data_IF_403141001346
#
_entry.id   IF_403141001346
#
_cell.length_a   1.000
_cell.length_b   1.000
_cell.length_c   1.000
_cell.angle_alpha   90.00
_cell.angle_beta   90.00
_cell.angle_gamma   90.00
#
_symmetry.space_group_name_H-M   'P 1'
#
loop_
_entity.id
_entity.type
_entity.pdbx_description
1 polymer ?
#
# COMPACT_ATOMS: atom_id res chain seq x y z
N UNK A 1 -4.20 31.22 -13.09
CA UNK A 1 -3.75 30.58 -12.90
C UNK A 1 -3.84 29.30 -12.23
N UNK A 2 -4.18 28.27 -12.69
CA UNK A 2 -5.02 26.66 -12.34
C UNK A 2 -3.64 26.18 -11.24
N UNK A 3 -4.24 26.24 -9.64
CA UNK A 3 -2.97 25.71 -8.80
C UNK A 3 -2.82 24.24 -9.25
N UNK A 4 -1.24 24.32 -9.71
CA UNK A 4 -0.84 23.29 -10.08
C UNK A 4 -0.54 22.08 -8.41
N UNK A 5 -1.35 21.15 -8.29
CA UNK A 5 -0.96 20.07 -7.35
C UNK A 5 -0.27 18.95 -7.43
N UNK A 6 0.70 19.06 -6.64
CA UNK A 6 1.62 17.18 -6.68
C UNK A 6 0.94 16.09 -5.64
N UNK A 7 0.72 15.17 -6.66
CA UNK A 7 0.41 13.90 -5.98
C UNK A 7 1.32 12.99 -6.13
N UNK A 8 2.01 12.26 -5.30
CA UNK A 8 3.03 11.03 -4.91
C UNK A 8 2.41 9.64 -5.05
N UNK A 9 2.70 8.97 -5.81
CA UNK A 9 2.00 7.35 -5.84
C UNK A 9 3.11 6.21 -5.47
N UNK A 10 3.12 5.57 -4.10
CA UNK A 10 3.65 4.76 -4.01
C UNK A 10 3.63 3.53 -4.04
N UNK A 11 4.12 2.09 -4.13
CA UNK A 11 3.83 0.60 -4.70
C UNK A 11 4.51 -0.04 -4.06
N UNK A 12 3.81 -0.30 -2.98
CA UNK A 12 4.61 -1.66 -1.91
C UNK A 12 3.91 -2.99 -1.99
N UNK A 13 5.18 -4.06 -1.69
CA UNK A 13 4.43 -5.24 -1.68
C UNK A 13 3.36 -5.81 -0.43
N UNK A 14 2.16 -6.22 -0.76
CA UNK A 14 1.18 -6.58 0.55
C UNK A 14 1.17 -7.48 0.68
N UNK A 15 1.03 -8.40 1.61
CA UNK A 15 0.59 -10.12 2.06
C UNK A 15 -1.28 -10.16 2.24
N UNK A 16 -1.43 -11.81 2.11
CA UNK A 16 -2.66 -11.55 1.68
C UNK A 16 -3.57 -11.53 3.04
N UNK A 17 -3.01 -12.03 4.34
CA UNK A 17 -3.60 -11.44 5.08
C UNK A 17 -4.10 -9.86 5.32
N UNK A 18 -3.45 -9.28 4.99
CA UNK A 18 -3.05 -7.79 5.01
C UNK A 18 -4.73 -7.16 3.76
N UNK A 19 -4.55 -7.93 2.87
CA UNK A 19 -5.65 -8.23 1.74
C UNK A 19 -6.68 -8.65 2.48
N UNK A 20 -6.94 -9.55 3.48
CA UNK A 20 -8.04 -9.91 3.74
C UNK A 20 -8.44 -9.29 4.81
N UNK A 21 -8.24 -8.63 5.12
CA UNK A 21 -8.37 -7.50 6.61
C UNK A 21 -9.23 -6.01 5.53
N UNK A 22 -9.36 -5.86 4.46
CA UNK A 22 -9.97 -5.37 4.03
C UNK A 22 -11.19 -5.12 4.37
N UNK A 23 -11.75 -3.66 4.77
CA UNK A 23 -13.18 -3.60 4.94
C UNK A 23 -13.89 -2.81 4.10
N UNK A 24 -15.09 -2.13 4.49
CA UNK A 24 -15.91 -1.69 3.17
C UNK A 24 -15.43 -0.31 2.64
N UNK A 25 -14.46 0.63 3.41
CA UNK A 25 -13.83 1.85 2.83
C UNK A 25 -12.38 0.88 1.63
N UNK A 26 -12.00 0.54 1.66
CA UNK A 26 -10.94 -0.07 1.08
C UNK A 26 -11.20 -0.58 0.07
N UNK A 27 -9.92 -0.71 -1.35
CA UNK A 27 -10.65 -1.01 -3.03
C UNK A 27 -9.56 -1.84 -3.21
N UNK A 28 -10.20 -2.66 -3.98
CA UNK A 28 -9.32 -3.91 -4.33
C UNK A 28 -9.61 -4.36 -5.94
N UNK A 29 -8.43 -4.06 -6.98
CA UNK A 29 -8.14 -4.12 -8.10
C UNK A 29 -7.41 -5.39 -8.70
N UNK A 30 -7.70 -6.40 -9.46
CA UNK A 30 -6.70 -6.97 -10.52
C UNK A 30 -6.23 -6.03 -11.56
N UNK A 31 -4.94 -6.19 -11.49
CA UNK A 31 -4.14 -5.25 -13.11
C UNK A 31 -5.07 -5.11 -14.01
N UNK A 32 -5.41 -6.18 -14.36
CA UNK A 32 -6.24 -6.18 -15.84
C UNK A 32 -7.40 -5.42 -15.78
N UNK A 33 -7.66 -4.70 -14.54
CA UNK A 33 -9.36 -4.58 -14.71
C UNK A 33 -8.80 -3.04 -14.08
N UNK A 34 -7.72 -2.67 -14.35
CA UNK A 34 -7.52 -0.97 -13.97
C UNK A 34 -6.98 -0.38 -15.82
N UNK A 35 -7.56 1.05 -15.83
CA UNK A 35 -7.08 1.44 -16.90
C UNK A 35 -5.60 1.58 -17.40
N UNK A 36 -5.64 1.81 -18.58
CA UNK A 36 -4.04 1.72 -19.46
C UNK A 36 -3.22 2.59 -18.19
N UNK A 37 -4.02 3.70 -18.09
CA UNK A 37 -3.03 4.62 -17.24
C UNK A 37 -3.30 4.63 -15.71
N UNK A 38 -3.84 3.96 -14.85
CA UNK A 38 -3.55 3.10 -13.44
C UNK A 38 -2.35 2.05 -13.40
N UNK A 39 -2.38 1.24 -14.98
CA UNK A 39 -1.35 -0.22 -15.12
C UNK A 39 -0.26 0.77 -15.22
N UNK A 40 -0.01 1.66 -15.86
CA UNK A 40 1.17 2.32 -16.27
C UNK A 40 1.29 3.45 -15.22
N UNK A 41 1.41 4.05 -14.69
CA UNK A 41 1.49 4.39 -13.01
C UNK A 41 1.98 3.54 -12.29
N UNK A 42 0.91 2.43 -11.95
CA UNK A 42 1.40 1.51 -10.82
C UNK A 42 2.66 0.54 -11.17
N UNK A 43 2.80 0.04 -12.68
CA UNK A 43 4.04 0.19 -13.09
C UNK A 43 5.19 0.70 -12.64
N UNK A 44 5.47 2.22 -12.96
CA UNK A 44 6.73 2.83 -12.53
C UNK A 44 6.33 3.14 -11.46
N UNK A 45 5.15 3.16 -10.43
CA UNK A 45 5.49 3.41 -9.07
C UNK A 45 6.47 2.32 -8.60
N UNK A 46 5.93 1.14 -8.66
CA UNK A 46 6.62 -0.53 -8.39
C UNK A 46 7.89 -0.38 -8.43
N UNK A 47 8.30 0.10 -10.06
CA UNK A 47 9.26 -0.06 -10.31
C UNK A 47 10.54 1.09 -9.93
N UNK A 48 10.03 2.31 -9.43
CA UNK A 48 10.74 3.61 -8.54
C UNK A 48 10.73 3.98 -7.74
N UNK A 49 10.01 3.16 -6.72
CA UNK A 49 9.53 3.22 -5.48
C UNK A 49 8.56 4.02 -5.04
N UNK A 50 8.25 5.37 -6.07
CA UNK A 50 7.25 6.24 -6.16
C UNK A 50 7.41 6.99 -7.63
N UNK A 51 5.90 7.81 -7.85
CA UNK A 51 6.06 8.73 -8.85
C UNK A 51 5.37 9.64 -8.88
N UNK A 52 5.45 10.77 -8.67
CA UNK A 52 5.01 12.12 -8.37
C UNK A 52 4.35 12.75 -9.90
N UNK A 53 3.11 13.39 -9.59
CA UNK A 53 2.94 13.62 -10.67
C UNK A 53 1.44 14.88 -10.35
N UNK A 54 0.67 15.62 -11.29
CA UNK A 54 0.11 17.08 -11.47
C UNK A 54 -1.46 16.86 -11.57
N UNK A 55 -2.11 17.65 -10.70
CA UNK A 55 -3.33 17.44 -11.25
C UNK A 55 -4.18 17.86 -12.40
N UNK A 56 -2.94 18.54 -13.43
CA UNK A 56 -3.09 18.99 -14.61
C UNK A 56 -3.08 17.67 -15.76
N UNK A 57 -2.29 16.78 -14.57
CA UNK A 57 -2.24 15.63 -15.68
C UNK A 57 -3.76 14.10 -15.86
N UNK A 58 -4.78 14.98 -14.50
CA UNK A 58 -5.93 14.32 -14.44
C UNK A 58 -5.63 12.46 -14.43
N UNK A 59 -5.54 12.54 -12.47
CA UNK A 59 -5.07 11.20 -12.11
C UNK A 59 -5.77 10.01 -12.34
N UNK A 60 -5.56 8.75 -12.61
CA UNK A 60 -6.43 7.22 -12.66
C UNK A 60 -7.55 7.74 -11.30
N UNK A 61 -8.68 7.45 -11.89
CA UNK A 61 -9.82 7.30 -10.77
C UNK A 61 -9.54 6.14 -10.29
N UNK A 62 -9.12 5.34 -10.37
CA UNK A 62 -8.76 4.03 -9.56
C UNK A 62 -7.81 3.92 -8.01
N UNK A 63 -6.69 5.25 -8.17
CA UNK A 63 -6.26 5.20 -7.39
C UNK A 63 -6.54 6.67 -6.68
N UNK A 64 -7.76 7.09 -6.30
CA UNK A 64 -8.70 8.14 -5.56
C UNK A 64 -7.52 9.05 -4.59
N UNK A 65 -7.63 10.29 -4.94
CA UNK A 65 -6.37 10.92 -4.16
C UNK A 65 -7.15 12.11 -3.35
N UNK A 66 -7.58 12.08 -2.17
CA UNK A 66 -8.61 12.66 -0.88
C UNK A 66 -7.32 13.10 -0.14
N UNK A 67 -6.94 14.61 0.16
CA UNK A 67 -5.97 14.71 1.04
C UNK A 67 -6.14 14.04 2.74
N UNK A 68 -7.53 13.48 2.79
CA UNK A 68 -7.37 12.30 4.07
C UNK A 68 -8.16 11.30 3.64
N UNK A 69 -7.73 10.59 2.74
CA UNK A 69 -8.29 8.72 2.91
C UNK A 69 -7.65 7.95 3.43
N UNK A 70 -7.90 7.64 5.19
CA UNK A 70 -7.53 6.15 5.55
C UNK A 70 -8.14 5.10 4.70
N UNK A 71 -8.22 4.97 3.14
CA UNK A 71 -8.38 3.63 2.63
C UNK A 71 -7.48 3.39 1.65
N UNK A 72 -7.05 2.38 1.81
CA UNK A 72 -6.31 1.26 1.46
C UNK A 72 -6.55 0.55 0.17
N UNK A 73 -5.82 0.85 -0.87
CA UNK A 73 -6.08 0.43 -2.18
C UNK A 73 -4.80 -0.69 -2.46
N UNK A 74 -5.65 -1.70 -3.15
CA UNK A 74 -4.67 -3.21 -3.48
C UNK A 74 -4.97 -3.45 -4.47
N UNK A 75 -3.69 -3.77 -5.31
CA UNK A 75 -3.83 -4.36 -6.29
C UNK A 75 -2.89 -5.66 -6.37
N UNK A 76 -4.16 -6.86 -7.21
CA UNK A 76 -3.34 -8.38 -7.52
C UNK A 76 -2.30 -7.77 -8.77
N UNK A 77 -1.47 -8.16 -8.83
CA UNK A 77 -0.36 -8.35 -10.07
C UNK A 77 0.70 -9.57 -9.90
N UNK A 78 0.77 -10.48 -11.45
CA UNK A 78 1.47 -11.58 -11.16
C UNK A 78 1.28 -12.93 -9.65
N UNK A 79 0.12 -12.89 -9.62
CA UNK A 79 -0.30 -13.70 -8.27
C UNK A 79 0.42 -12.99 -7.04
N UNK A 80 0.59 -11.77 -6.59
CA UNK A 80 0.98 -10.87 -5.43
C UNK A 80 0.08 -10.11 -4.67
N UNK A 81 0.23 -9.25 -3.99
CA UNK A 81 -0.24 -8.25 -3.60
C UNK A 81 0.09 -7.04 -3.60
N UNK A 82 -0.13 -5.97 -3.89
CA UNK A 82 0.70 -4.92 -3.73
C UNK A 82 -0.48 -3.37 -3.26
N UNK A 83 0.37 -2.87 -2.28
CA UNK A 83 -0.30 -1.79 -1.26
C UNK A 83 -0.26 -0.66 -2.36
N UNK A 84 -0.98 0.09 -2.71
CA UNK A 84 -0.77 1.88 -3.20
C UNK A 84 -1.49 2.23 -2.98
N UNK A 85 -0.32 3.76 -2.73
CA UNK A 85 -1.16 4.90 -1.70
C UNK A 85 -0.88 6.01 -2.75
N UNK A 86 -1.58 7.08 -2.62
CA UNK A 86 -1.17 7.77 -3.45
C UNK A 86 -1.91 9.93 -2.52
N UNK A 87 -1.09 10.27 -2.18
CA UNK A 87 -1.22 11.67 -1.05
C UNK A 87 -1.07 12.48 -1.71
N UNK A 88 -1.31 14.25 -1.23
CA UNK A 88 -0.70 14.92 -1.96
C UNK A 88 0.57 15.47 -1.52
N UNK A 89 1.42 16.05 -2.06
CA UNK A 89 3.00 16.24 -1.94
C UNK A 89 3.71 17.34 -1.33
N UNK A 90 2.48 18.27 -1.01
CA UNK A 90 2.74 19.87 -0.05
C UNK A 90 1.71 19.77 1.30
N UNK A 91 0.98 18.31 1.69
CA UNK A 91 0.90 18.13 3.02
C UNK A 91 1.61 17.91 3.84
N UNK A 92 2.75 18.87 4.36
CA UNK A 92 3.38 19.21 5.45
C UNK A 92 2.93 18.98 7.08
N UNK A 93 1.84 18.38 6.99
CA UNK A 93 1.66 16.94 8.04
C UNK A 93 0.89 15.97 7.57
N UNK A 94 1.38 15.03 6.53
CA UNK A 94 1.10 13.73 6.24
C UNK A 94 2.67 13.06 6.96
N UNK A 95 2.47 12.95 8.24
CA UNK A 95 3.75 11.47 8.39
C UNK A 95 3.51 10.61 7.73
N UNK A 96 4.24 9.92 6.69
CA UNK A 96 4.84 8.97 6.67
C UNK A 96 3.88 7.51 7.41
N UNK A 97 2.84 7.22 6.74
CA UNK A 97 2.91 5.73 5.98
C UNK A 97 3.67 4.89 6.22
N UNK A 98 4.76 5.56 5.61
CA UNK A 98 6.70 4.88 5.72
C UNK A 98 6.70 3.70 6.61
N UNK A 99 5.71 3.76 7.56
CA UNK A 99 6.23 2.58 8.94
C UNK A 99 4.94 1.55 8.87
N UNK A 100 4.16 1.12 7.77
CA UNK A 100 2.96 0.52 8.02
C UNK A 100 4.09 -1.43 7.50
N UNK A 101 4.71 -1.33 6.92
CA UNK A 101 5.53 -2.23 6.48
C UNK A 101 7.00 -2.33 7.81
N UNK A 102 7.28 -1.67 8.34
CA UNK A 102 8.10 -2.19 9.67
C UNK A 102 7.80 -2.49 11.09
N UNK A 103 6.11 -1.98 11.64
CA UNK A 103 5.76 -2.53 12.68
C UNK A 103 5.19 -3.85 12.44
N UNK A 104 4.46 -4.55 11.59
CA UNK A 104 3.75 -5.33 11.70
C UNK A 104 4.84 -6.61 11.51
N UNK A 105 6.41 -6.13 11.56
CA UNK A 105 7.61 -7.51 11.33
C UNK A 105 7.78 -7.89 13.03
N UNK A 106 7.08 -6.70 13.83
CA UNK A 106 8.03 -6.97 15.39
C UNK A 106 6.43 -8.17 16.11
N UNK A 107 5.06 -8.26 15.70
CA UNK A 107 4.29 -9.25 15.92
C UNK A 107 4.34 -10.65 15.60
N UNK A 108 5.18 -10.83 14.12
CA UNK A 108 5.32 -12.17 13.50
C UNK A 108 6.28 -12.49 14.40
N UNK A 109 7.61 -11.67 15.08
CA UNK A 109 8.77 -12.14 15.36
C UNK A 109 8.24 -12.91 17.34
N UNK A 110 7.42 -12.40 17.54
CA UNK A 110 6.71 -12.53 18.91
C UNK A 110 6.09 -14.34 19.22
N UNK A 111 5.60 -14.32 18.20
CA UNK A 111 4.71 -15.61 17.86
C UNK A 111 6.31 -16.84 17.53
N UNK A 112 6.64 -15.94 16.81
CA UNK A 112 7.96 -16.92 16.47
C UNK A 112 8.65 -18.14 17.61
N UNK A 113 9.41 -16.69 18.97
CA UNK A 113 9.81 -17.31 19.99
C UNK A 113 8.69 -17.49 20.83
N UNK A 114 7.89 -17.62 20.78
CA UNK A 114 6.52 -17.80 21.39
C UNK A 114 6.80 -19.42 21.73
N UNK A 115 5.95 -19.70 19.90
CA UNK A 115 6.27 -21.32 19.25
C UNK A 115 7.45 -22.47 19.57
N UNK A 116 8.41 -21.42 19.37
CA UNK A 116 10.10 -22.18 19.87
C UNK A 116 9.94 -22.39 21.28
N UNK A 117 9.89 -21.62 22.09
CA UNK A 117 9.68 -22.34 23.44
C UNK A 117 8.77 -22.71 24.00
N UNK A 118 7.78 -22.90 23.91
CA UNK A 118 6.82 -23.78 23.64
C UNK A 118 7.09 -25.81 23.29
N UNK A 119 7.34 -25.12 22.15
CA UNK A 119 8.62 -26.63 21.72
C UNK A 119 9.62 -27.37 22.50
N UNK A 120 10.38 -26.48 23.17
CA UNK A 120 11.53 -26.50 23.88
C UNK A 120 10.27 -27.16 25.39
N UNK A 121 9.75 -26.23 26.17
CA UNK A 121 9.47 -27.23 26.85
C UNK A 121 8.41 -28.39 26.49
N UNK A 122 7.67 -28.03 25.87
CA UNK A 122 7.00 -29.88 25.54
C UNK A 122 7.89 -31.43 25.25
N UNK A 123 9.33 -30.88 25.06
CA UNK A 123 9.94 -31.97 25.36
C UNK A 123 10.90 -32.22 26.47
N UNK A 124 10.63 -31.54 27.70
CA UNK A 124 10.57 -31.63 29.10
C UNK A 124 9.91 -32.21 29.80
N UNK A 125 8.71 -32.93 29.49
CA UNK A 125 7.21 -33.96 29.65
C UNK A 125 7.56 -35.38 29.38
#
# INVERSE_FOLDING_TARGET
MIPVTEYTTTVEPATAEEVDQIDGHDHYYTFSTLSDRAQSLFLTAKNTTKVTTTNTSRLPPEFEYYDDTTWDTYVQHDGKYYLVWTYRSDCLGCPIAQLGGALIGLIGAGFVLLGLILRLLGRKA
#
